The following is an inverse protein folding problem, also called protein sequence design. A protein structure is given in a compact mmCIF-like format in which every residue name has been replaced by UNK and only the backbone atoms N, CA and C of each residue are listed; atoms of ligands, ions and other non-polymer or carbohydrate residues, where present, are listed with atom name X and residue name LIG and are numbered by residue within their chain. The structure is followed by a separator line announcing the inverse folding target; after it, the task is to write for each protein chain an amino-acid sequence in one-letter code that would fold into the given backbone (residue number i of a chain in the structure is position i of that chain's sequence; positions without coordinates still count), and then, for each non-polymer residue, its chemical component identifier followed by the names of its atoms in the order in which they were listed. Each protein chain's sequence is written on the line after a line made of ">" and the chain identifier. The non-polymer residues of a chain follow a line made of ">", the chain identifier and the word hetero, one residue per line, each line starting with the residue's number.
data_IF_730433896422
#
_entry.id   IF_730433896422
#
_cell.length_a   1.000
_cell.length_b   1.000
_cell.length_c   1.000
_cell.angle_alpha   90.00
_cell.angle_beta   90.00
_cell.angle_gamma   90.00
#
_symmetry.space_group_name_H-M   'P 1'
#
loop_
_entity.id
_entity.type
_entity.pdbx_description
1 polymer ?
#
# COMPACT_ATOMS: atom_id res chain seq x y z
N UNK A 1 -8.90 118.63 32.35
CA UNK A 1 -8.97 117.35 31.01
C UNK A 1 -7.67 116.39 31.41
N UNK A 2 -7.99 115.35 31.50
CA UNK A 2 -7.77 114.05 31.52
C UNK A 2 -8.02 112.90 30.41
N UNK A 3 -7.31 113.11 28.85
CA UNK A 3 -7.57 112.25 27.99
C UNK A 3 -7.73 110.53 28.67
N UNK A 4 -8.51 109.66 27.87
CA UNK A 4 -8.62 108.22 27.80
C UNK A 4 -8.14 108.17 26.87
N UNK A 5 -6.84 106.97 27.36
CA UNK A 5 -6.47 106.15 26.64
C UNK A 5 -6.85 105.05 26.42
N UNK A 6 -7.22 103.97 25.58
CA UNK A 6 -7.67 103.07 24.74
C UNK A 6 -6.48 102.16 25.04
N UNK A 7 -6.63 100.70 26.16
CA UNK A 7 -5.87 99.49 25.60
C UNK A 7 -6.50 98.48 25.39
N UNK A 8 -5.90 98.22 23.75
CA UNK A 8 -7.02 97.02 23.05
C UNK A 8 -5.77 95.61 23.75
N UNK A 9 -6.43 94.98 24.53
CA UNK A 9 -5.89 93.59 25.02
C UNK A 9 -6.52 92.75 23.36
N UNK A 10 -4.77 92.17 23.57
CA UNK A 10 -4.79 91.26 22.29
C UNK A 10 -4.87 89.99 22.58
N UNK A 11 -5.78 89.24 22.35
CA UNK A 11 -6.54 87.83 22.65
C UNK A 11 -5.96 86.63 21.94
N UNK A 12 -5.10 86.09 22.82
CA UNK A 12 -3.90 84.99 22.52
C UNK A 12 -4.36 83.61 22.11
N UNK A 13 -5.07 83.38 20.72
CA UNK A 13 -5.50 82.32 19.90
C UNK A 13 -4.87 81.25 20.03
N UNK A 14 -5.51 80.56 21.20
CA UNK A 14 -4.73 78.92 21.68
C UNK A 14 -5.27 78.15 19.78
N UNK A 15 -4.37 77.79 19.44
CA UNK A 15 -4.39 76.74 18.20
C UNK A 15 -4.59 75.06 18.92
N UNK A 16 -5.77 74.89 19.04
CA UNK A 16 -6.73 73.32 19.43
C UNK A 16 -5.61 72.35 18.99
N UNK A 17 -5.36 71.87 19.60
CA UNK A 17 -4.43 70.21 18.80
C UNK A 17 -5.61 69.35 18.02
N UNK A 18 -5.38 69.05 16.39
CA UNK A 18 -6.30 68.35 15.76
C UNK A 18 -5.70 66.91 16.41
N UNK A 19 -6.80 66.59 17.11
CA UNK A 19 -6.63 65.34 17.13
C UNK A 19 -7.26 64.28 16.11
N UNK A 20 -5.93 63.37 16.01
CA UNK A 20 -6.48 63.04 14.95
C UNK A 20 -6.85 61.34 15.24
N UNK A 21 -7.83 60.98 15.05
CA UNK A 21 -8.77 59.60 15.77
C UNK A 21 -8.75 58.64 14.52
N UNK A 22 -7.76 57.72 14.69
CA UNK A 22 -7.15 56.24 14.02
C UNK A 22 -8.52 55.56 13.92
N UNK A 23 -9.48 55.64 12.98
CA UNK A 23 -10.27 54.86 12.72
C UNK A 23 -9.98 53.55 12.37
N UNK A 24 -9.41 52.52 13.43
CA UNK A 24 -8.83 51.06 13.41
C UNK A 24 -10.39 50.02 12.66
N UNK A 25 -10.34 50.08 11.30
CA UNK A 25 -11.25 49.31 10.64
C UNK A 25 -11.34 48.24 11.13
N UNK A 26 -12.32 47.75 12.02
CA UNK A 26 -12.20 46.39 12.44
C UNK A 26 -12.79 45.71 11.16
N UNK A 27 -11.95 44.45 10.65
CA UNK A 27 -12.22 43.39 9.25
C UNK A 27 -12.82 42.51 10.00
N UNK A 28 -13.78 43.09 10.30
CA UNK A 28 -15.12 41.34 10.35
C UNK A 28 -15.63 40.34 9.53
N UNK A 29 -15.19 39.42 9.65
CA UNK A 29 -16.10 38.02 8.98
C UNK A 29 -17.54 38.55 8.56
N UNK A 30 -18.46 38.74 7.59
CA UNK A 30 -19.34 38.54 7.44
C UNK A 30 -19.91 37.34 7.34
N UNK A 31 -21.58 36.95 7.94
CA UNK A 31 -22.20 35.61 8.37
C UNK A 31 -22.56 35.37 6.69
N UNK A 32 -22.19 35.86 6.07
CA UNK A 32 -22.59 35.55 4.63
C UNK A 32 -21.40 35.04 3.88
N UNK A 33 -19.91 35.48 4.50
CA UNK A 33 -18.98 34.51 4.23
C UNK A 33 -18.52 33.38 4.73
N UNK A 34 -18.96 33.36 5.78
CA UNK A 34 -19.20 31.94 6.60
C UNK A 34 -19.95 31.29 6.26
N UNK A 35 -21.14 31.31 5.72
CA UNK A 35 -22.04 31.00 4.70
C UNK A 35 -21.71 30.05 3.78
N UNK A 36 -21.36 31.05 2.72
CA UNK A 36 -20.47 30.52 1.33
C UNK A 36 -19.33 29.74 1.76
N UNK A 37 -18.30 29.50 2.92
CA UNK A 37 -17.33 28.92 3.37
C UNK A 37 -17.76 27.57 3.23
N UNK A 38 -18.95 27.41 4.36
CA UNK A 38 -19.36 26.03 4.52
C UNK A 38 -20.27 25.51 3.46
N UNK A 39 -21.03 26.28 2.54
CA UNK A 39 -21.44 25.54 1.28
C UNK A 39 -20.11 24.60 0.57
N UNK A 40 -19.36 25.52 0.04
CA UNK A 40 -18.49 25.36 -0.80
C UNK A 40 -17.68 23.80 -0.02
N UNK A 41 -17.52 23.80 1.20
CA UNK A 41 -16.83 22.73 1.72
C UNK A 41 -17.45 21.57 1.69
N UNK A 42 -19.10 22.08 1.88
CA UNK A 42 -20.13 20.54 1.72
C UNK A 42 -20.01 20.37 0.44
N UNK A 43 -19.71 20.65 -0.80
CA UNK A 43 -19.92 20.21 -2.05
C UNK A 43 -18.85 19.78 -2.16
N UNK A 44 -17.61 19.98 -1.88
CA UNK A 44 -15.93 19.48 -2.22
C UNK A 44 -16.16 18.15 -1.41
N UNK A 45 -16.27 18.25 0.09
CA UNK A 45 -16.39 16.82 1.07
C UNK A 45 -17.25 15.79 -0.18
N UNK A 46 -18.22 15.79 -0.45
CA UNK A 46 -19.52 15.22 -0.88
C UNK A 46 -18.54 14.25 -2.07
N UNK A 47 -18.29 14.70 -2.57
CA UNK A 47 -16.94 14.64 -4.14
C UNK A 47 -16.35 13.82 -3.98
N UNK A 48 -15.47 13.73 -2.82
CA UNK A 48 -14.06 13.42 -2.20
C UNK A 48 -14.99 12.15 -1.72
N UNK A 49 -15.54 12.14 -1.00
CA UNK A 49 -16.16 11.03 -0.33
C UNK A 49 -16.97 9.97 -0.86
N UNK A 50 -17.29 10.47 -1.91
CA UNK A 50 -17.69 9.45 -3.52
C UNK A 50 -17.14 8.40 -3.92
N UNK A 51 -15.49 9.31 -3.99
CA UNK A 51 -14.51 8.45 -4.51
C UNK A 51 -13.75 7.52 -3.82
N UNK A 52 -13.52 7.90 -2.64
CA UNK A 52 -12.59 7.55 -1.85
C UNK A 52 -12.25 6.22 -1.49
N UNK A 53 -13.19 5.48 -1.45
CA UNK A 53 -13.28 3.55 -1.33
C UNK A 53 -12.82 3.12 -2.47
N UNK A 54 -12.75 3.51 -3.61
CA UNK A 54 -12.18 2.99 -4.90
C UNK A 54 -10.86 3.10 -5.15
N UNK A 55 -10.38 4.48 -4.74
CA UNK A 55 -8.59 5.23 -4.52
C UNK A 55 -8.15 4.12 -3.40
N UNK A 56 -9.14 3.72 -2.45
CA UNK A 56 -8.20 3.13 -1.02
C UNK A 56 -7.82 1.53 -1.72
N UNK A 57 -8.97 1.01 -2.19
CA UNK A 57 -8.74 -0.45 -3.28
C UNK A 57 -8.06 -0.46 -3.98
N UNK A 58 -7.83 0.28 -5.46
CA UNK A 58 -7.00 0.70 -5.87
C UNK A 58 -5.61 0.29 -5.23
N UNK A 59 -5.35 1.39 -4.19
CA UNK A 59 -3.98 2.09 -3.80
C UNK A 59 -3.34 0.50 -3.19
N UNK A 60 -3.99 -0.70 -2.50
CA UNK A 60 -3.91 -1.98 -2.14
C UNK A 60 -3.62 -2.40 -3.16
N UNK A 61 -4.47 -2.67 -3.70
CA UNK A 61 -3.96 -3.78 -5.02
C UNK A 61 -2.87 -2.92 -5.96
N UNK A 62 -2.63 -2.09 -5.39
CA UNK A 62 -0.85 -1.89 -6.22
C UNK A 62 0.13 -2.07 -5.08
N UNK A 63 -0.36 -2.20 -3.70
CA UNK A 63 0.96 -2.64 -3.12
C UNK A 63 0.96 -4.36 -2.86
N UNK A 64 -0.08 -5.20 -3.30
CA UNK A 64 -0.44 -6.29 -3.29
C UNK A 64 0.91 -7.12 -4.48
N UNK A 65 0.49 -6.17 -5.47
CA UNK A 65 1.01 -6.44 -6.91
C UNK A 65 2.49 -6.46 -6.50
N UNK A 66 2.81 -4.87 -6.04
CA UNK A 66 4.57 -4.75 -5.59
C UNK A 66 5.12 -5.56 -4.39
N UNK A 67 4.67 -6.08 -3.80
CA UNK A 67 4.81 -7.51 -2.43
C UNK A 67 4.98 -8.83 -3.16
N UNK A 68 4.08 -8.77 -4.26
CA UNK A 68 4.14 -10.36 -4.64
C UNK A 68 5.19 -10.25 -6.25
N UNK A 69 5.72 -9.38 -6.01
CA UNK A 69 6.83 -8.64 -7.36
C UNK A 69 8.10 -8.76 -6.43
N UNK A 70 8.48 -8.82 -5.18
CA UNK A 70 8.89 -8.49 -4.38
C UNK A 70 9.58 -9.50 -3.78
N UNK A 71 8.47 -10.42 -3.31
CA UNK A 71 8.81 -11.94 -2.94
C UNK A 71 8.97 -12.81 -4.50
N UNK A 72 8.54 -12.74 -5.40
CA UNK A 72 9.18 -13.22 -6.73
C UNK A 72 10.60 -13.45 -6.94
N UNK A 73 11.15 -11.85 -6.70
CA UNK A 73 12.71 -11.50 -6.87
C UNK A 73 13.57 -12.30 -5.66
N UNK A 74 12.96 -12.17 -4.73
CA UNK A 74 13.95 -13.07 -3.29
C UNK A 74 13.66 -14.59 -3.73
N UNK A 75 13.01 -14.94 -4.18
CA UNK A 75 12.86 -16.47 -5.02
C UNK A 75 13.22 -16.84 -5.67
N UNK A 76 13.76 -15.56 -6.51
CA UNK A 76 14.66 -15.80 -7.98
C UNK A 76 15.80 -15.73 -7.87
N UNK A 77 16.27 -14.97 -6.63
CA UNK A 77 17.41 -14.87 -6.03
C UNK A 77 17.96 -16.20 -5.77
N UNK A 78 17.54 -16.54 -4.31
CA UNK A 78 17.57 -17.79 -4.22
C UNK A 78 17.59 -18.86 -4.93
N UNK A 79 17.00 -18.98 -5.79
CA UNK A 79 17.14 -20.15 -6.60
C UNK A 79 18.83 -19.85 -8.07
N UNK A 80 19.10 -18.61 -7.51
CA UNK A 80 20.33 -18.43 -8.42
C UNK A 80 21.65 -18.90 -7.46
N UNK A 81 21.42 -18.99 -6.47
CA UNK A 81 22.52 -19.14 -5.40
C UNK A 81 21.99 -20.64 -4.46
N UNK A 82 21.16 -21.72 -5.82
CA UNK A 82 21.02 -23.06 -5.66
C UNK A 82 21.93 -23.66 -6.70
N UNK A 83 22.68 -24.86 -6.17
CA UNK A 83 23.17 -26.01 -7.42
C UNK A 83 22.26 -26.84 -7.63
N UNK A 84 21.27 -27.39 -6.90
CA UNK A 84 20.38 -28.46 -7.43
C UNK A 84 19.25 -27.97 -8.07
N UNK A 85 18.35 -29.02 -8.17
CA UNK A 85 17.08 -29.03 -9.06
C UNK A 85 15.68 -28.64 -8.67
N UNK A 86 15.79 -28.73 -7.10
CA UNK A 86 14.64 -28.29 -6.51
C UNK A 86 15.57 -26.89 -5.41
N UNK A 87 14.51 -25.70 -6.04
CA UNK A 87 14.93 -24.32 -5.95
C UNK A 87 14.13 -23.57 -4.47
N UNK A 88 13.01 -23.79 -5.10
CA UNK A 88 11.44 -22.89 -3.86
C UNK A 88 11.64 -23.98 -3.23
N UNK A 89 11.18 -23.28 -1.90
CA UNK A 89 11.34 -24.42 -0.41
C UNK A 89 9.57 -24.35 -0.15
N UNK A 90 9.32 -25.58 -0.82
CA UNK A 90 7.79 -26.31 0.03
C UNK A 90 7.73 -25.74 1.51
N UNK A 91 7.21 -24.71 2.09
CA UNK A 91 6.85 -24.48 3.39
C UNK A 91 6.20 -25.52 4.38
N UNK A 92 5.24 -25.30 4.80
CA UNK A 92 4.27 -26.08 5.51
C UNK A 92 3.75 -26.84 4.75
N UNK A 93 3.54 -28.24 5.28
CA UNK A 93 2.24 -29.58 4.00
C UNK A 93 1.00 -28.66 4.45
N UNK A 94 0.20 -28.21 3.57
CA UNK A 94 -1.01 -27.71 3.52
C UNK A 94 -1.57 -27.44 2.13
N UNK A 95 -2.81 -26.17 2.22
CA UNK A 95 -2.80 -25.29 1.04
C UNK A 95 -2.51 -24.01 0.97
N UNK A 96 -2.21 -23.60 0.19
CA UNK A 96 -2.11 -22.40 -0.67
C UNK A 96 -1.50 -21.66 0.36
N UNK A 97 -2.59 -21.22 1.05
CA UNK A 97 -2.02 -19.95 2.55
C UNK A 97 -1.00 -20.55 3.74
N UNK A 98 -1.24 -21.65 4.22
CA UNK A 98 -0.08 -22.70 4.85
C UNK A 98 0.95 -22.52 4.40
N UNK A 99 1.21 -23.00 3.12
CA UNK A 99 2.62 -23.19 2.64
C UNK A 99 3.21 -21.14 2.55
N UNK A 100 2.32 -20.10 1.75
CA UNK A 100 2.35 -19.23 1.90
C UNK A 100 3.31 -18.92 3.73
N UNK A 101 2.54 -19.42 4.77
CA UNK A 101 3.08 -18.95 6.08
C UNK A 101 4.66 -19.00 6.30
N UNK A 102 4.56 -21.00 5.73
CA UNK A 102 5.93 -21.59 5.71
C UNK A 102 6.80 -20.77 4.86
N UNK A 103 6.85 -20.09 3.60
CA UNK A 103 7.45 -19.66 2.84
C UNK A 103 8.09 -18.10 3.64
N UNK A 104 7.16 -17.63 4.24
CA UNK A 104 7.79 -16.40 5.27
C UNK A 104 8.53 -16.40 6.55
N UNK A 105 8.37 -17.46 6.91
CA UNK A 105 9.66 -17.95 7.76
C UNK A 105 11.22 -18.38 7.08
N UNK A 106 10.49 -18.86 5.87
CA UNK A 106 11.94 -19.29 5.17
C UNK A 106 12.92 -17.35 4.51
N UNK A 107 11.70 -16.68 3.98
CA UNK A 107 12.20 -15.42 3.54
C UNK A 107 12.98 -14.75 5.00
N UNK A 108 12.26 -14.75 5.70
CA UNK A 108 12.47 -13.97 7.05
C UNK A 108 13.77 -14.09 7.61
N UNK A 109 14.44 -15.78 7.33
CA UNK A 109 15.87 -15.78 7.93
C UNK A 109 16.97 -15.07 7.58
N UNK A 110 17.47 -14.09 8.47
CA UNK A 110 18.33 -13.45 8.27
C UNK A 110 19.62 -14.19 7.88
N UNK A 111 19.62 -15.19 8.23
CA UNK A 111 21.59 -15.80 7.49
C UNK A 111 21.11 -15.88 6.22
N UNK A 112 19.98 -16.20 5.28
CA UNK A 112 20.22 -16.02 3.58
C UNK A 112 19.84 -15.09 2.97
N UNK A 113 19.83 -13.81 3.64
CA UNK A 113 19.51 -12.36 3.23
C UNK A 113 19.08 -12.21 1.92
N UNK A 114 17.66 -12.64 1.30
CA UNK A 114 17.19 -12.70 -0.10
C UNK A 114 16.16 -12.00 0.18
N UNK A 115 16.27 -11.17 1.30
CA UNK A 115 14.99 -10.10 1.31
C UNK A 115 15.18 -8.92 2.89
N UNK A 116 15.15 -7.92 2.69
CA UNK A 116 15.62 -6.78 3.84
C UNK A 116 14.52 -6.50 4.47
N UNK A 117 14.38 -7.02 5.45
CA UNK A 117 13.00 -7.06 6.43
C UNK A 117 12.16 -8.50 6.56
N UNK A 118 11.13 -7.60 7.31
CA UNK A 118 9.76 -8.98 7.36
C UNK A 118 8.84 -9.43 5.45
N UNK A 119 9.03 -10.48 5.40
CA UNK A 119 8.10 -10.25 3.87
C UNK A 119 6.47 -9.79 4.58
N UNK A 120 6.35 -9.12 3.24
CA UNK A 120 5.04 -8.02 3.38
C UNK A 120 3.80 -9.10 3.54
N UNK A 121 3.07 -8.85 4.50
CA UNK A 121 1.21 -9.62 4.70
C UNK A 121 0.94 -8.55 3.73
N UNK A 122 -0.87 -9.05 3.58
CA UNK A 122 -1.52 -8.17 2.66
C UNK A 122 -2.32 -7.07 3.34
N UNK A 123 -2.57 -5.87 3.00
CA UNK A 123 -2.47 -4.23 3.67
C UNK A 123 -3.91 -4.06 4.16
N UNK A 124 -4.97 -5.72 3.83
CA UNK A 124 -6.20 -5.58 4.79
C UNK A 124 -5.91 -6.36 6.00
N UNK A 125 -4.62 -7.17 5.94
CA UNK A 125 -4.67 -8.11 7.09
C UNK A 125 -5.48 -8.36 7.57
N UNK A 126 -6.69 -9.05 7.72
CA UNK A 126 -7.42 -9.79 8.48
C UNK A 126 -7.23 -10.67 9.60
N UNK A 127 -7.34 -10.37 10.72
CA UNK A 127 -7.34 -10.86 11.82
C UNK A 127 -7.59 -12.00 12.14
N UNK A 128 -6.76 -13.16 12.04
CA UNK A 128 -6.49 -14.68 12.44
C UNK A 128 -7.90 -15.40 11.96
N UNK A 129 -8.40 -16.40 10.95
CA UNK A 129 -9.57 -16.48 10.16
C UNK A 129 -10.23 -16.06 9.02
N UNK A 130 -9.92 -14.85 8.48
CA UNK A 130 -10.63 -14.78 7.35
C UNK A 130 -9.28 -14.95 6.11
N UNK A 131 -9.15 -16.41 5.13
CA UNK A 131 -8.79 -16.90 4.09
C UNK A 131 -8.46 -15.41 3.11
N UNK A 132 -9.62 -14.92 2.70
CA UNK A 132 -10.21 -13.78 1.77
C UNK A 132 -8.53 -12.91 0.98
N UNK A 133 -8.10 -12.53 2.30
CA UNK A 133 -6.87 -11.73 1.89
C UNK A 133 -5.34 -11.97 2.15
N UNK A 134 -5.27 -13.48 2.24
CA UNK A 134 -4.11 -13.75 2.26
C UNK A 134 -3.28 -14.13 1.22
N UNK A 135 -1.87 -14.12 1.58
CA UNK A 135 -1.61 -14.50 -0.29
C UNK A 135 -1.20 -15.76 -0.50
N UNK A 136 -1.56 -15.99 -1.37
CA UNK A 136 -1.41 -17.73 -1.89
C UNK A 136 -0.16 -17.75 -2.38
N UNK A 137 0.73 -19.22 -1.72
CA UNK A 137 1.88 -19.69 -2.93
C UNK A 137 1.95 -21.01 -3.03
N UNK A 138 2.00 -21.30 -4.47
CA UNK A 138 1.55 -22.65 -4.58
C UNK A 138 2.87 -23.58 -5.50
N UNK A 139 3.40 -25.12 -5.47
CA UNK A 139 4.03 -25.60 -5.80
C UNK A 139 4.06 -26.97 -6.90
N UNK A 140 4.80 -27.06 -7.37
CA UNK A 140 4.87 -28.62 -8.11
C UNK A 140 5.30 -29.02 -7.38
N UNK A 141 3.79 -30.14 -6.76
CA UNK A 141 4.24 -31.29 -5.97
C UNK A 141 4.99 -32.34 -6.62
N UNK A 142 4.80 -32.47 -7.64
CA UNK A 142 5.19 -34.20 -8.63
C UNK A 142 6.57 -33.50 -8.51
N UNK A 143 7.47 -32.68 -8.12
CA UNK A 143 8.83 -32.87 -8.39
C UNK A 143 9.47 -32.17 -7.15
N UNK A 144 9.12 -32.53 -6.19
CA UNK A 144 9.53 -32.30 -5.21
C UNK A 144 10.75 -33.02 -4.53
N UNK A 145 12.13 -32.48 -4.45
CA UNK A 145 13.73 -32.53 -3.80
C UNK A 145 14.13 -31.68 -2.99
N UNK A 146 14.55 -32.06 -1.94
CA UNK A 146 15.54 -31.39 -0.97
C UNK A 146 16.33 -30.22 -1.43
N UNK A 147 15.78 -28.71 -0.69
CA UNK A 147 16.09 -27.47 -1.85
C UNK A 147 17.83 -27.72 -1.06
N UNK A 148 18.47 -26.94 -1.91
CA UNK A 148 19.68 -27.05 -1.72
C UNK A 148 20.49 -25.83 -0.37
N UNK A 149 21.44 -26.44 -0.37
CA UNK A 149 21.91 -25.27 0.55
C UNK A 149 22.06 -24.11 -0.40
N UNK A 150 21.98 -22.56 0.28
CA UNK A 150 22.47 -21.50 -0.51
C UNK A 150 23.97 -21.13 -0.50
N UNK A 151 24.40 -20.51 -1.64
CA UNK A 151 25.98 -20.17 -1.63
C UNK A 151 26.68 -20.62 -0.01
N UNK A 152 25.77 -19.71 1.10
CA UNK A 152 26.45 -19.12 2.19
C UNK A 152 26.31 -20.31 3.03
N UNK A 153 25.71 -21.52 3.01
CA UNK A 153 26.22 -22.84 3.66
C UNK A 153 25.26 -23.04 4.63
N UNK A 154 23.73 -22.46 4.59
CA UNK A 154 22.98 -22.79 5.49
C UNK A 154 22.16 -23.56 5.69
N UNK A 155 22.13 -24.83 6.43
CA UNK A 155 21.84 -25.94 6.60
C UNK A 155 20.35 -25.97 6.74
N UNK A 156 19.48 -25.06 7.21
CA UNK A 156 18.64 -25.31 8.06
C UNK A 156 17.54 -25.59 7.28
N UNK A 157 17.73 -25.42 6.01
CA UNK A 157 16.91 -26.05 5.13
C UNK A 157 16.60 -26.68 4.36
N UNK A 158 17.96 -27.38 3.94
CA UNK A 158 18.65 -28.34 3.15
C UNK A 158 17.41 -29.73 3.29
N UNK A 159 16.77 -29.99 4.48
CA UNK A 159 16.11 -31.12 4.36
C UNK A 159 14.83 -30.84 4.13
N UNK A 160 14.69 -29.83 3.46
CA UNK A 160 12.98 -29.50 3.22
C UNK A 160 12.99 -29.40 2.07
N UNK A 161 11.74 -29.91 1.41
CA UNK A 161 11.32 -30.29 0.03
C UNK A 161 11.05 -28.95 -0.53
N UNK A 162 11.45 -28.86 -1.62
CA UNK A 162 11.65 -28.01 -2.47
C UNK A 162 11.02 -28.30 -4.15
N UNK A 163 10.92 -27.13 -4.53
CA UNK A 163 10.13 -27.36 -5.89
C UNK A 163 10.89 -26.58 -7.13
N UNK A 164 10.62 -26.83 -8.76
CA UNK A 164 11.40 -26.58 -10.10
C UNK A 164 10.16 -25.30 -10.40
N UNK A 165 9.01 -25.38 -9.57
CA UNK A 165 7.77 -24.24 -10.22
C UNK A 165 7.30 -23.78 -9.46
N UNK A 166 6.74 -22.56 -8.83
CA UNK A 166 6.04 -21.84 -7.88
C UNK A 166 5.01 -20.75 -8.74
N UNK A 167 4.02 -20.88 -7.70
CA UNK A 167 2.68 -19.64 -8.45
C UNK A 167 2.64 -18.81 -7.43
N UNK A 168 2.95 -17.24 -6.86
CA UNK A 168 2.47 -16.51 -5.73
C UNK A 168 1.02 -15.92 -6.27
N UNK A 169 -0.03 -15.95 -5.69
CA UNK A 169 -1.70 -14.89 -5.94
C UNK A 169 -2.05 -14.73 -4.48
N UNK A 170 -2.74 -13.36 -5.21
CA UNK A 170 -3.32 -12.41 -4.20
C UNK A 170 -4.30 -12.17 -4.53
N UNK A 171 -6.17 -11.95 -4.24
CA UNK A 171 -7.09 -12.07 -4.46
C UNK A 171 -7.23 -9.91 -4.41
N UNK A 172 -7.19 -9.59 -5.51
CA UNK A 172 -7.78 -8.20 -5.94
C UNK A 172 -8.83 -7.67 -5.40
N UNK A 173 -9.06 -6.48 -5.07
CA UNK A 173 -10.33 -6.17 -4.33
C UNK A 173 -10.97 -5.75 -5.73
N UNK A 174 -10.99 -5.17 -6.63
CA UNK A 174 -11.66 -4.30 -7.78
C UNK A 174 -11.72 -6.09 -8.52
N UNK A 175 -11.66 -6.82 -8.20
CA UNK A 175 -12.08 -8.31 -8.89
C UNK A 175 -11.43 -8.46 -10.03
N UNK A 176 -12.65 -9.25 -10.71
CA UNK A 176 -12.09 -9.36 -12.62
C UNK A 176 -11.94 -7.71 -13.27
N UNK A 177 -11.76 -6.87 -12.90
CA UNK A 177 -12.40 -5.58 -13.44
C UNK A 177 -10.94 -5.66 -13.49
N UNK A 178 -9.79 -5.77 -12.86
CA UNK A 178 -8.17 -5.18 -13.30
C UNK A 178 -7.71 -6.30 -14.91
N UNK A 179 -7.45 -5.34 -15.54
CA UNK A 179 -6.79 -6.14 -16.94
C UNK A 179 -5.39 -6.59 -16.73
N UNK A 180 -4.69 -5.95 -15.57
CA UNK A 180 -3.62 -6.64 -15.73
C UNK A 180 -3.62 -7.74 -14.66
N UNK A 181 -4.75 -8.10 -13.82
CA UNK A 181 -4.80 -9.20 -13.64
C UNK A 181 -5.10 -10.67 -13.94
N UNK A 182 -5.91 -10.44 -15.36
CA UNK A 182 -5.96 -11.35 -16.28
C UNK A 182 -4.91 -11.23 -16.95
N UNK A 183 -3.95 -10.87 -17.55
CA UNK A 183 -2.63 -11.07 -18.15
C UNK A 183 -1.73 -11.51 -17.41
N UNK A 184 -2.19 -11.15 -16.29
CA UNK A 184 -1.10 -12.09 -15.17
C UNK A 184 -1.33 -13.51 -14.96
N UNK A 185 -2.90 -14.46 -14.88
CA UNK A 185 -3.07 -15.09 -14.75
C UNK A 185 -3.41 -16.24 -16.21
N UNK A 186 -3.26 -15.50 -17.43
CA UNK A 186 -3.04 -16.03 -18.63
C UNK A 186 -1.62 -16.48 -18.76
N UNK A 187 -0.79 -15.65 -18.16
CA UNK A 187 0.60 -15.93 -18.35
C UNK A 187 1.17 -16.87 -17.27
N UNK A 188 0.52 -17.15 -16.62
CA UNK A 188 0.90 -18.28 -15.50
C UNK A 188 -0.06 -19.78 -15.39
N UNK A 189 -1.11 -19.83 -16.82
CA UNK A 189 -2.01 -20.92 -16.93
C UNK A 189 -0.63 -22.65 -16.85
N UNK A 190 -1.56 -23.07 -16.29
CA UNK A 190 -0.84 -24.54 -16.27
C UNK A 190 0.34 -24.76 -15.10
N UNK A 191 0.24 -23.72 -14.53
CA UNK A 191 1.20 -23.64 -13.21
C UNK A 191 0.95 -24.24 -12.39
N UNK A 192 1.39 -24.66 -11.25
CA UNK A 192 1.21 -24.84 -9.73
C UNK A 192 -0.31 -23.79 -9.45
N UNK A 193 -0.65 -24.48 -7.95
CA UNK A 193 -2.21 -23.66 -7.96
C UNK A 193 -2.92 -24.36 -7.19
N UNK A 194 -4.17 -23.93 -6.65
CA UNK A 194 -4.64 -24.80 -5.70
C UNK A 194 -5.17 -26.11 -5.85
N UNK A 195 -5.35 -26.11 -7.56
CA UNK A 195 -5.90 -27.28 -7.90
C UNK A 195 -4.55 -28.44 -7.81
N UNK A 196 -3.52 -28.02 -7.60
CA UNK A 196 -2.62 -29.25 -7.90
C UNK A 196 -1.31 -28.36 -8.86
N UNK A 197 -0.59 -29.33 -9.84
CA UNK A 197 0.73 -29.29 -10.28
C UNK A 197 -0.04 -28.10 -11.14
N UNK A 198 -1.05 -28.49 -12.61
CA UNK A 198 -1.85 -27.73 -13.58
C UNK A 198 -2.72 -26.53 -13.06
N UNK A 199 -3.01 -26.01 -12.75
CA UNK A 199 -4.01 -25.02 -12.52
C UNK A 199 -4.28 -24.34 -13.41
N UNK A 200 -5.58 -24.27 -14.00
CA UNK A 200 -6.25 -22.91 -15.07
C UNK A 200 -6.58 -22.21 -14.28
N UNK A 201 -5.81 -21.00 -14.07
CA UNK A 201 -5.97 -19.74 -13.57
C UNK A 201 -6.63 -19.01 -14.11
N UNK A 202 -7.34 -19.34 -15.67
CA UNK A 202 -7.99 -18.43 -16.50
C UNK A 202 -9.36 -18.76 -16.36
N UNK A 203 -10.02 -19.16 -14.99
CA UNK A 203 -11.00 -19.88 -14.75
C UNK A 203 -12.28 -19.08 -13.72
N UNK A 204 -13.10 -18.82 -14.01
CA UNK A 204 -13.68 -18.29 -13.26
C UNK A 204 -14.10 -18.61 -11.90
N UNK A 205 -12.78 -19.48 -11.47
CA UNK A 205 -12.81 -19.69 -9.81
C UNK A 205 -11.67 -18.78 -9.17
N UNK A 206 -10.57 -18.78 -9.98
CA UNK A 206 -9.83 -18.00 -10.47
C UNK A 206 -9.70 -16.38 -10.72
N UNK A 207 -11.08 -15.72 -10.58
CA UNK A 207 -11.52 -14.63 -11.31
C UNK A 207 -10.99 -13.51 -10.33
N UNK A 208 -10.41 -12.36 -10.16
CA UNK A 208 -9.81 -11.41 -9.37
C UNK A 208 -8.79 -11.79 -8.99
N UNK A 209 -8.35 -12.86 -9.24
CA UNK A 209 -6.42 -13.04 -8.40
C UNK A 209 -5.78 -12.22 -9.27
N UNK A 210 -4.99 -12.05 -8.69
CA UNK A 210 -3.48 -11.72 -9.37
C UNK A 210 -2.33 -12.63 -9.02
N UNK A 211 -1.58 -13.17 -10.15
CA UNK A 211 -0.34 -14.28 -9.90
C UNK A 211 0.62 -13.70 -10.19
N UNK A 212 1.75 -14.58 -9.77
CA UNK A 212 3.13 -14.42 -10.30
C UNK A 212 3.50 -15.79 -10.70
N UNK A 213 4.07 -16.35 -11.42
CA UNK A 213 4.75 -17.24 -11.44
C UNK A 213 6.44 -17.23 -11.71
N UNK A 214 6.68 -18.60 -11.33
CA UNK A 214 8.72 -18.87 -11.78
C UNK A 214 8.66 -18.77 -13.10
N UNK A 215 9.72 -17.51 -13.81
CA UNK A 215 10.02 -17.84 -15.09
C UNK A 215 9.97 -19.54 -16.11
#
# INVERSE_FOLDING_TARGET
>A
MPSLQVTRNKAKIRHSSLVTCHFKVKQGFTLIELLIVITIIGILASLTLATYGNTQQKARDGVRKSDLGQIRRALELAKSDCSSAAYYPAGFSGDQYEQFDGLQLYLADTDLNYMSGSVPDDPKNVTEGSLNYKYGYSLLSSQQTNVCADGDGDATYTEQSGSSQFTLSALMERGPSDSESYKSREKCKNKPGPDGDTTDWTGSAYAGYYVVCSS
#
